data_IF_575609657627
#
_entry.id   IF_575609657627
#
_cell.length_a   1.000
_cell.length_b   1.000
_cell.length_c   1.000
_cell.angle_alpha   90.00
_cell.angle_beta   90.00
_cell.angle_gamma   90.00
#
_symmetry.space_group_name_H-M   'P 1'
#
loop_
_entity.id
_entity.type
_entity.pdbx_description
1 polymer ?
#
# COMPACT_ATOMS: atom_id res chain seq x y z
N UNK A 1 45.73 -11.78 -57.62
CA UNK A 1 44.06 -12.09 -57.09
C UNK A 1 43.58 -13.07 -57.21
N UNK A 2 42.85 -13.23 -56.51
CA UNK A 2 42.10 -14.81 -56.68
C UNK A 2 42.94 -16.18 -55.89
N UNK A 3 42.60 -16.65 -54.89
CA UNK A 3 42.70 -17.88 -54.41
C UNK A 3 41.76 -17.95 -53.16
N UNK A 4 41.07 -19.11 -53.49
CA UNK A 4 39.93 -19.77 -52.70
C UNK A 4 40.12 -20.34 -51.33
N UNK A 5 39.32 -20.46 -50.70
CA UNK A 5 39.35 -21.07 -49.45
C UNK A 5 38.19 -20.80 -48.21
N UNK A 6 37.20 -21.24 -47.46
CA UNK A 6 37.13 -22.83 -47.07
C UNK A 6 35.60 -23.04 -45.96
N UNK A 7 35.41 -23.98 -47.18
CA UNK A 7 33.92 -24.23 -46.59
C UNK A 7 34.26 -24.52 -44.73
N UNK A 8 33.59 -24.07 -44.28
CA UNK A 8 33.49 -24.32 -42.53
C UNK A 8 32.48 -24.78 -42.35
N UNK A 9 32.25 -26.77 -41.77
CA UNK A 9 31.27 -27.25 -41.64
C UNK A 9 30.88 -26.91 -39.79
N UNK A 10 29.45 -26.59 -39.44
CA UNK A 10 28.89 -26.12 -38.57
C UNK A 10 28.40 -27.73 -37.96
N UNK A 11 29.56 -28.60 -36.87
CA UNK A 11 29.09 -29.55 -36.09
C UNK A 11 28.03 -29.34 -35.47
N UNK A 12 27.17 -29.93 -35.30
CA UNK A 12 25.92 -30.44 -34.13
C UNK A 12 27.11 -30.77 -32.97
N UNK A 13 26.08 -30.09 -32.33
CA UNK A 13 26.39 -30.68 -29.92
C UNK A 13 25.40 -31.06 -30.24
N UNK A 14 25.22 -32.55 -30.07
CA UNK A 14 24.61 -33.01 -29.14
C UNK A 14 24.15 -33.22 -27.72
N UNK A 15 23.50 -32.23 -26.43
CA UNK A 15 24.19 -32.47 -25.03
C UNK A 15 23.01 -34.06 -25.09
N UNK A 16 23.73 -35.02 -24.35
CA UNK A 16 23.06 -36.21 -23.76
C UNK A 16 23.05 -35.78 -22.34
N UNK A 17 21.95 -35.47 -21.71
CA UNK A 17 21.68 -35.60 -20.38
C UNK A 17 21.73 -37.28 -19.81
N UNK A 18 22.22 -37.40 -19.33
CA UNK A 18 22.05 -39.09 -18.17
C UNK A 18 22.07 -38.69 -16.75
N UNK A 19 21.20 -39.00 -16.12
CA UNK A 19 20.69 -39.90 -15.31
C UNK A 19 21.36 -39.01 -13.67
N UNK A 20 20.72 -39.12 -12.98
CA UNK A 20 21.04 -39.52 -11.34
C UNK A 20 19.61 -38.94 -10.37
N UNK A 21 18.49 -39.82 -10.16
CA UNK A 21 18.96 -40.97 -9.25
C UNK A 21 17.35 -40.42 -8.29
N UNK A 22 16.85 -41.23 -8.12
CA UNK A 22 15.36 -41.01 -6.98
C UNK A 22 15.26 -40.35 -5.90
N UNK A 23 14.66 -39.30 -5.45
CA UNK A 23 14.01 -39.55 -3.89
C UNK A 23 12.81 -39.17 -4.69
N UNK A 24 11.96 -40.07 -4.21
CA UNK A 24 10.09 -40.31 -4.14
C UNK A 24 9.95 -38.88 -2.76
N UNK A 25 10.18 -37.65 -2.45
CA UNK A 25 10.12 -36.75 -2.35
C UNK A 25 9.01 -36.00 -2.98
N UNK A 26 7.65 -35.65 -2.47
CA UNK A 26 6.53 -34.87 -3.26
C UNK A 26 7.32 -33.12 -3.09
N UNK A 27 8.27 -33.12 -3.90
CA UNK A 27 8.86 -31.55 -4.50
C UNK A 27 7.60 -30.67 -4.45
N UNK A 28 7.66 -30.28 -3.23
CA UNK A 28 6.26 -28.70 -2.96
C UNK A 28 7.12 -27.61 -4.16
N UNK A 29 6.42 -27.20 -5.17
CA UNK A 29 6.37 -26.16 -5.97
C UNK A 29 6.89 -25.04 -5.35
N UNK A 30 7.79 -24.37 -5.73
CA UNK A 30 8.13 -22.50 -5.23
C UNK A 30 7.65 -21.76 -6.24
N UNK A 31 7.96 -20.74 -5.90
CA UNK A 31 7.74 -19.57 -6.38
C UNK A 31 8.25 -18.36 -6.09
N UNK A 32 8.47 -17.32 -6.48
CA UNK A 32 9.16 -16.42 -6.09
C UNK A 32 7.78 -15.24 -5.59
N UNK A 33 7.53 -14.61 -4.28
CA UNK A 33 6.60 -14.14 -3.88
C UNK A 33 6.88 -11.98 -3.18
N UNK A 34 6.40 -11.07 -4.07
CA UNK A 34 7.03 -9.57 -3.88
C UNK A 34 5.98 -9.58 -2.61
N UNK A 35 5.97 -8.33 -1.59
CA UNK A 35 4.84 -7.62 -0.65
C UNK A 35 5.56 -6.69 -0.26
N UNK A 36 4.54 -5.45 -0.86
CA UNK A 36 4.46 -4.07 -0.88
C UNK A 36 3.76 -3.16 -0.18
N UNK A 37 4.11 -1.89 0.41
CA UNK A 37 2.93 -1.19 0.86
C UNK A 37 3.03 -0.38 0.12
N UNK A 38 1.73 0.34 -0.05
CA UNK A 38 0.86 1.63 -0.49
C UNK A 38 -0.04 1.76 0.07
N UNK A 39 -0.60 3.38 -0.16
CA UNK A 39 -1.53 3.94 0.67
C UNK A 39 -2.43 4.75 -0.32
N UNK A 40 -3.63 5.27 0.64
CA UNK A 40 -4.59 6.02 0.28
C UNK A 40 -4.51 7.60 0.89
N UNK A 41 -3.90 8.34 0.24
CA UNK A 41 -3.62 9.87 1.46
C UNK A 41 -4.89 10.15 2.47
N UNK A 42 -4.11 10.88 3.29
CA UNK A 42 -4.71 11.82 4.54
C UNK A 42 -4.25 13.21 4.05
N UNK A 43 -5.35 13.85 4.70
CA UNK A 43 -4.50 15.13 4.18
C UNK A 43 -4.23 16.39 5.48
N UNK A 44 -4.07 15.65 6.50
CA UNK A 44 -3.88 16.51 7.79
C UNK A 44 -2.06 15.88 7.85
N UNK A 45 -1.93 15.41 7.65
CA UNK A 45 -0.67 15.12 7.90
C UNK A 45 0.46 14.94 6.47
N UNK A 46 1.90 15.57 7.04
CA UNK A 46 2.65 16.04 6.11
C UNK A 46 3.66 14.98 5.61
N UNK A 47 3.93 13.66 6.58
CA UNK A 47 4.66 12.74 6.32
C UNK A 47 3.95 11.67 7.56
N UNK A 48 3.58 10.11 7.32
CA UNK A 48 3.18 8.98 8.04
C UNK A 48 4.12 8.14 7.50
N UNK A 49 5.18 8.03 8.36
CA UNK A 49 6.29 7.64 8.67
C UNK A 49 5.98 6.01 9.51
N UNK A 50 5.83 4.98 8.50
CA UNK A 50 6.14 3.64 8.98
C UNK A 50 7.38 2.85 9.00
N UNK A 51 7.81 2.36 10.38
CA UNK A 51 9.46 1.50 9.88
C UNK A 51 8.67 0.01 10.25
N UNK A 52 9.21 -0.76 9.01
CA UNK A 52 8.85 -2.15 8.97
C UNK A 52 10.30 -2.70 9.62
N UNK A 53 9.68 -3.81 10.25
CA UNK A 53 11.03 -4.57 10.88
C UNK A 53 11.09 -6.12 9.97
N UNK A 54 9.63 -6.76 10.25
CA UNK A 54 10.12 -8.54 9.87
C UNK A 54 8.40 -8.42 8.91
N UNK A 55 8.40 -9.49 8.24
CA UNK A 55 7.44 -10.08 7.57
C UNK A 55 7.45 -11.55 8.07
N UNK A 56 6.28 -12.23 8.72
CA UNK A 56 6.43 -13.50 8.78
C UNK A 56 5.31 -13.85 7.49
N UNK A 57 5.47 -15.03 6.92
CA UNK A 57 4.34 -15.87 5.94
C UNK A 57 3.75 -16.90 6.84
N UNK A 58 2.63 -17.35 7.09
CA UNK A 58 2.02 -18.20 7.69
C UNK A 58 1.41 -19.70 7.08
N UNK A 59 2.41 -20.73 6.64
CA UNK A 59 1.35 -21.80 5.97
C UNK A 59 0.69 -22.43 6.53
N UNK A 60 -0.83 -22.73 5.86
CA UNK A 60 -1.91 -23.19 6.56
C UNK A 60 -1.67 -24.39 6.72
N UNK A 61 -0.89 -25.41 7.13
CA UNK A 61 -0.84 -26.73 7.61
C UNK A 61 0.53 -27.27 8.08
N UNK A 62 1.63 -26.14 8.33
CA UNK A 62 2.70 -26.01 9.22
C UNK A 62 2.77 -25.04 10.06
N UNK A 63 3.30 -25.75 11.21
CA UNK A 63 3.82 -24.74 12.67
C UNK A 63 4.72 -23.89 12.15
N UNK A 64 6.06 -24.13 11.04
CA UNK A 64 7.08 -23.17 10.89
C UNK A 64 6.50 -22.54 10.09
N UNK A 65 6.73 -20.74 9.95
CA UNK A 65 6.50 -19.63 9.57
C UNK A 65 7.81 -19.47 8.48
N UNK A 66 7.64 -19.03 8.17
CA UNK A 66 8.85 -17.85 7.10
C UNK A 66 8.95 -16.84 7.43
N UNK A 67 10.06 -16.26 8.08
CA UNK A 67 9.96 -15.04 8.77
C UNK A 67 11.58 -14.65 7.62
N UNK A 68 11.30 -13.29 7.39
CA UNK A 68 11.85 -12.64 6.50
C UNK A 68 12.16 -10.69 7.79
N UNK A 69 13.37 -10.79 7.77
CA UNK A 69 13.69 -8.98 7.88
C UNK A 69 13.42 -8.41 7.03
N UNK A 70 12.90 -7.04 7.47
CA UNK A 70 12.67 -5.92 6.26
C UNK A 70 14.10 -4.83 6.80
N UNK A 71 14.66 -5.01 6.01
CA UNK A 71 15.88 -3.67 6.28
C UNK A 71 15.96 -2.75 4.93
N UNK A 72 16.59 -1.58 5.18
CA UNK A 72 16.80 -0.46 4.04
C UNK A 72 18.01 -1.32 3.31
N UNK A 73 17.99 -1.27 1.68
CA UNK A 73 18.70 -2.14 0.52
C UNK A 73 18.98 -0.99 -0.61
N UNK A 74 19.73 -1.32 -1.32
CA UNK A 74 20.35 -0.50 -2.72
C UNK A 74 19.11 -1.20 -3.87
N UNK A 75 19.27 -0.70 -4.89
CA UNK A 75 18.49 -1.09 -6.08
C UNK A 75 18.61 -2.40 -6.36
N UNK A 76 19.63 -2.82 -5.97
CA UNK A 76 20.27 -4.77 -6.45
C UNK A 76 19.85 -5.42 -4.94
N UNK A 77 19.52 -4.70 -3.86
CA UNK A 77 18.63 -5.62 -2.67
C UNK A 77 19.57 -5.90 -1.38
N UNK A 78 21.27 -5.36 -1.36
CA UNK A 78 22.17 -5.48 -0.90
C UNK A 78 21.81 -4.31 0.18
N UNK A 79 21.84 -4.88 1.67
CA UNK A 79 21.74 -3.81 2.90
C UNK A 79 22.86 -2.66 3.09
N UNK A 80 22.21 -1.55 2.86
CA UNK A 80 22.76 -0.06 3.62
C UNK A 80 22.56 0.46 4.42
N UNK A 81 23.86 1.37 4.78
CA UNK A 81 23.01 2.40 6.52
C UNK A 81 22.55 3.58 5.49
N UNK A 82 21.69 4.77 6.32
CA UNK A 82 21.14 5.52 5.87
C UNK A 82 22.01 6.73 5.22
N UNK A 83 23.60 6.59 4.68
CA UNK A 83 24.37 7.15 4.08
C UNK A 83 24.53 6.43 2.71
N UNK A 84 23.67 5.24 2.60
CA UNK A 84 23.43 4.41 1.22
C UNK A 84 24.97 3.61 1.47
N UNK A 85 25.96 3.41 2.07
CA UNK A 85 26.91 2.53 2.17
C UNK A 85 26.65 1.38 2.41
N UNK A 86 27.12 0.39 1.83
CA UNK A 86 26.86 -1.22 1.92
C UNK A 86 27.17 -1.52 3.45
N UNK A 87 25.95 -2.41 3.98
CA UNK A 87 26.47 -2.85 5.80
C UNK A 87 27.09 -4.28 5.41
N UNK A 88 28.65 -4.84 5.79
CA UNK A 88 28.83 -6.09 5.60
C UNK A 88 27.81 -7.27 6.39
N UNK A 89 27.98 -8.39 6.04
CA UNK A 89 26.92 -9.16 6.32
C UNK A 89 27.86 -9.71 8.12
N UNK A 90 26.64 -9.96 8.66
CA UNK A 90 26.22 -10.21 10.15
C UNK A 90 26.18 -8.82 11.06
N UNK A 91 26.36 -7.62 10.21
CA UNK A 91 26.60 -6.30 11.33
C UNK A 91 24.98 -6.09 11.05
N UNK A 92 24.90 -4.92 11.90
CA UNK A 92 23.26 -4.73 12.52
C UNK A 92 22.85 -4.15 11.31
N UNK A 93 21.61 -4.40 10.73
CA UNK A 93 20.64 -3.78 9.38
C UNK A 93 19.91 -2.73 10.35
N UNK A 94 19.80 -1.32 9.20
CA UNK A 94 18.58 -0.77 9.14
C UNK A 94 17.65 -0.97 8.95
N UNK A 95 16.53 -0.93 10.04
CA UNK A 95 15.17 -1.08 9.33
C UNK A 95 14.77 -0.29 8.48
N UNK A 96 13.86 -0.79 7.41
CA UNK A 96 12.94 -0.15 6.37
C UNK A 96 12.16 1.08 6.64
N UNK A 97 12.23 2.53 7.18
CA UNK A 97 11.09 3.75 7.20
C UNK A 97 10.63 3.84 6.15
N UNK A 98 9.32 3.93 5.71
CA UNK A 98 8.69 4.20 4.83
C UNK A 98 7.39 5.38 4.95
N UNK A 99 7.70 6.57 4.36
CA UNK A 99 6.59 7.40 4.27
C UNK A 99 5.62 6.73 3.49
N UNK A 100 4.39 6.74 4.16
CA UNK A 100 3.45 5.77 3.13
C UNK A 100 2.90 6.93 1.74
N UNK A 101 2.52 8.10 2.21
CA UNK A 101 3.11 9.36 1.32
C UNK A 101 3.13 9.43 -0.17
N UNK A 102 4.24 8.76 0.12
CA UNK A 102 5.07 8.65 -1.24
C UNK A 102 4.62 7.78 -2.12
N UNK A 103 3.76 6.97 -1.69
CA UNK A 103 3.51 5.45 -2.35
C UNK A 103 1.64 5.34 -2.23
N UNK A 104 1.25 6.41 -3.53
CA UNK A 104 -0.45 6.49 -3.35
C UNK A 104 -0.72 5.94 -4.88
N UNK A 105 -1.70 5.08 -4.83
CA UNK A 105 -2.41 4.98 -6.33
C UNK A 105 -1.74 3.29 -6.56
N UNK A 106 -1.03 3.50 -7.90
CA UNK A 106 0.09 2.52 -8.41
C UNK A 106 0.83 2.05 -7.55
N UNK A 107 1.42 3.45 -7.07
CA UNK A 107 2.63 3.00 -6.67
C UNK A 107 2.51 2.50 -5.15
N UNK A 108 3.99 2.11 -5.34
CA UNK A 108 4.14 0.88 -3.95
C UNK A 108 6.04 0.77 -3.92
N UNK A 109 6.42 0.15 -2.39
CA UNK A 109 7.44 -0.17 -1.90
C UNK A 109 7.82 -1.52 -1.63
N UNK A 110 8.26 -2.38 -2.13
CA UNK A 110 8.55 -3.98 -1.73
C UNK A 110 9.33 -3.96 -0.32
N UNK A 111 8.27 -4.59 0.74
CA UNK A 111 9.04 -4.97 1.93
C UNK A 111 9.47 -6.20 1.88
N UNK A 112 9.55 -6.98 1.16
CA UNK A 112 10.50 -8.26 0.88
C UNK A 112 10.36 -8.45 -1.08
N UNK A 113 11.15 -8.75 -1.39
CA UNK A 113 11.14 -8.97 -2.86
C UNK A 113 11.66 -10.29 -3.47
N UNK A 114 10.90 -10.87 -4.50
CA UNK A 114 10.86 -12.12 -4.92
C UNK A 114 11.54 -13.13 -4.07
N UNK A 115 11.16 -13.54 -2.59
CA UNK A 115 11.41 -14.43 -1.67
C UNK A 115 11.21 -15.70 -2.31
N UNK A 116 11.63 -16.96 -2.44
CA UNK A 116 11.05 -18.13 -2.95
C UNK A 116 10.44 -18.89 -1.59
N UNK A 117 9.40 -19.20 -1.87
CA UNK A 117 8.37 -19.56 -0.78
C UNK A 117 7.45 -21.10 -1.28
N UNK A 118 7.50 -22.07 -1.05
CA UNK A 118 6.12 -23.17 -1.44
C UNK A 118 4.90 -22.39 -2.03
N UNK A 119 4.32 -23.10 -2.68
CA UNK A 119 3.00 -22.35 -3.25
C UNK A 119 2.03 -23.54 -1.98
N UNK A 120 0.96 -22.65 -1.60
CA UNK A 120 0.52 -22.90 -0.66
C UNK A 120 -0.83 -21.74 -0.05
N UNK A 121 -1.39 -22.31 0.92
CA UNK A 121 -2.58 -21.13 1.56
C UNK A 121 -1.17 -20.53 2.76
N UNK A 122 -1.58 -19.30 3.22
CA UNK A 122 -0.58 -18.45 3.81
C UNK A 122 -1.23 -17.71 4.61
N UNK A 123 -1.17 -17.37 5.96
CA UNK A 123 -1.81 -15.83 6.35
C UNK A 123 -0.30 -15.43 6.71
N UNK A 124 -0.75 -14.20 7.22
CA UNK A 124 0.55 -12.94 7.32
C UNK A 124 0.67 -12.30 8.17
N UNK A 125 1.88 -11.84 9.01
CA UNK A 125 2.30 -10.73 10.18
C UNK A 125 3.02 -10.25 9.28
N UNK A 126 2.78 -8.58 9.50
CA UNK A 126 3.97 -7.71 9.68
C UNK A 126 4.08 -6.98 10.43
N UNK A 127 5.26 -6.64 10.72
CA UNK A 127 5.46 -5.98 12.19
C UNK A 127 6.05 -4.79 11.79
N UNK A 128 5.54 -3.59 12.85
CA UNK A 128 6.44 -2.27 12.19
C UNK A 128 6.53 -1.83 14.01
N UNK A 129 7.77 -1.05 14.00
CA UNK A 129 8.12 -0.33 15.27
C UNK A 129 6.84 0.42 15.72
N UNK A 130 6.84 0.82 17.05
CA UNK A 130 5.62 1.37 17.72
C UNK A 130 6.22 3.07 17.93
N UNK A 131 5.89 4.01 18.28
CA UNK A 131 6.27 5.08 18.25
C UNK A 131 7.18 5.15 19.83
N UNK A 132 7.40 4.49 20.44
CA UNK A 132 7.86 4.38 21.61
C UNK A 132 8.94 3.38 21.45
N UNK A 133 9.71 3.10 19.91
CA UNK A 133 10.81 2.40 19.63
C UNK A 133 12.20 3.26 19.99
N UNK A 134 13.14 2.60 20.70
CA UNK A 134 14.00 3.63 21.13
C UNK A 134 15.07 4.13 20.02
N UNK A 135 14.98 3.04 18.75
CA UNK A 135 16.15 4.00 18.09
C UNK A 135 15.51 4.55 16.88
N UNK A 136 14.68 3.39 15.75
CA UNK A 136 13.70 3.85 14.49
C UNK A 136 12.18 3.89 15.29
N UNK A 137 11.36 4.95 15.99
CA UNK A 137 10.48 4.55 16.53
C UNK A 137 9.35 4.95 14.46
N UNK A 138 8.20 4.63 14.62
CA UNK A 138 7.16 5.26 13.39
C UNK A 138 6.69 6.37 14.18
N UNK A 139 6.50 7.39 13.14
CA UNK A 139 5.93 8.75 13.84
C UNK A 139 4.79 9.91 12.19
N UNK A 140 4.62 10.41 12.97
CA UNK A 140 3.49 11.54 12.01
C UNK A 140 4.13 13.06 11.84
N UNK A 141 4.51 13.66 10.93
CA UNK A 141 4.75 15.01 10.77
C UNK A 141 3.35 15.92 10.67
N UNK A 142 3.19 16.65 11.41
CA UNK A 142 2.05 17.24 11.25
C UNK A 142 2.52 18.89 10.53
N UNK A 143 3.47 19.10 11.03
CA UNK A 143 4.24 20.41 10.93
C UNK A 143 5.89 20.39 10.75
N UNK A 144 6.49 20.69 9.40
CA UNK A 144 7.72 20.35 9.48
C UNK A 144 8.45 21.18 10.17
N UNK A 145 8.13 22.07 11.00
CA UNK A 145 8.76 23.27 11.68
C UNK A 145 8.91 22.43 13.08
N UNK A 146 8.25 21.56 13.62
CA UNK A 146 8.43 20.95 14.35
C UNK A 146 9.74 19.73 14.52
N UNK A 147 10.20 19.92 15.86
CA UNK A 147 11.27 19.10 16.04
C UNK A 147 11.39 17.43 16.81
N UNK A 148 10.14 17.69 17.20
CA UNK A 148 9.36 16.67 17.33
C UNK A 148 8.37 15.97 17.08
N UNK A 149 7.77 14.80 16.48
CA UNK A 149 6.57 14.57 15.71
C UNK A 149 5.74 13.34 16.39
N UNK A 150 4.88 14.04 16.70
CA UNK A 150 3.76 12.68 17.62
C UNK A 150 3.82 11.35 16.81
N UNK A 151 4.04 10.66 18.18
CA UNK A 151 4.25 8.83 18.10
C UNK A 151 3.26 8.18 16.86
N UNK A 152 3.26 7.48 16.37
CA UNK A 152 2.54 6.70 15.30
C UNK A 152 2.77 4.71 16.10
N UNK A 153 1.56 4.77 16.74
CA UNK A 153 1.20 3.28 16.85
C UNK A 153 0.34 2.47 16.29
N UNK A 154 0.94 1.01 15.74
CA UNK A 154 0.80 -0.03 15.09
C UNK A 154 0.43 -0.66 15.91
N UNK A 155 -1.49 -0.90 16.09
CA UNK A 155 -1.97 -2.30 16.99
C UNK A 155 -1.61 -3.42 16.80
N UNK A 156 -0.93 -3.80 18.09
CA UNK A 156 -1.13 -5.71 17.82
C UNK A 156 -0.07 -6.08 19.06
N UNK A 157 0.45 -5.16 19.95
CA UNK A 157 1.23 -5.53 21.34
C UNK A 157 2.65 -6.63 20.63
N UNK A 158 3.15 -6.37 19.67
CA UNK A 158 3.99 -7.63 19.03
C UNK A 158 3.99 -8.40 18.68
N UNK A 159 2.83 -8.83 18.74
CA UNK A 159 2.68 -10.74 18.91
C UNK A 159 2.54 -10.97 17.59
N UNK A 160 2.77 -12.19 17.02
CA UNK A 160 2.42 -13.31 15.75
C UNK A 160 2.53 -14.25 16.42
N UNK A 161 1.15 -15.74 16.08
CA UNK A 161 1.29 -17.11 16.51
C UNK A 161 2.21 -17.66 15.58
N UNK A 162 1.46 -19.34 15.97
CA UNK A 162 2.61 -20.06 14.91
C UNK A 162 4.17 -19.66 15.17
N UNK A 163 4.74 -19.34 16.17
CA UNK A 163 5.91 -20.02 16.85
C UNK A 163 6.89 -18.71 16.49
N UNK A 164 6.30 -17.19 15.56
CA UNK A 164 6.51 -16.37 15.51
C UNK A 164 7.57 -15.73 16.60
N UNK A 165 6.73 -15.37 17.87
CA UNK A 165 6.82 -15.22 18.81
C UNK A 165 6.11 -13.18 18.88
N UNK A 166 7.08 -12.77 19.86
CA UNK A 166 6.94 -11.15 20.52
C UNK A 166 7.79 -10.61 20.28
N UNK A 167 7.59 -9.42 19.55
CA UNK A 167 8.74 -8.12 19.36
C UNK A 167 8.57 -7.19 20.89
N UNK A 168 9.03 -6.94 21.16
CA UNK A 168 8.91 -5.65 22.09
C UNK A 168 8.95 -4.22 21.55
N UNK A 169 7.87 -3.20 21.70
CA UNK A 169 8.00 -1.72 21.26
C UNK A 169 7.22 -1.74 19.85
N UNK A 170 7.29 -3.06 19.33
CA UNK A 170 6.29 -3.00 18.08
C UNK A 170 4.79 -3.14 18.00
N UNK A 171 4.35 -3.19 16.59
CA UNK A 171 2.74 -3.38 16.49
C UNK A 171 3.02 -4.49 15.41
N UNK A 172 1.66 -4.93 15.29
CA UNK A 172 1.78 -6.36 14.52
C UNK A 172 0.14 -6.09 13.40
N UNK A 173 0.54 -6.14 12.16
CA UNK A 173 -0.46 -6.03 11.24
C UNK A 173 -0.88 -7.45 10.79
N UNK A 174 -2.21 -8.52 11.70
CA UNK A 174 -2.51 -9.77 11.70
C UNK A 174 -3.23 -9.97 10.62
N UNK A 175 -3.17 -10.77 9.24
CA UNK A 175 -4.12 -10.84 8.49
C UNK A 175 -4.60 -11.99 8.92
N UNK A 176 -5.46 -12.44 9.45
CA UNK A 176 -6.21 -13.84 10.20
C UNK A 176 -6.63 -14.39 8.56
N UNK A 177 -7.28 -13.64 7.53
CA UNK A 177 -7.90 -14.46 6.62
C UNK A 177 -6.76 -15.01 5.78
N UNK A 178 -6.56 -16.27 5.10
CA UNK A 178 -5.43 -17.15 4.23
C UNK A 178 -5.57 -16.46 2.92
N UNK A 179 -4.44 -16.28 2.28
CA UNK A 179 -4.52 -16.05 1.52
C UNK A 179 -3.43 -17.23 0.48
N UNK A 180 -3.27 -17.08 -0.95
CA UNK A 180 -3.22 -18.15 -1.52
C UNK A 180 -1.80 -17.87 -2.58
N UNK A 181 -0.74 -18.36 -2.37
CA UNK A 181 0.71 -17.97 -3.16
C UNK A 181 0.56 -19.69 -3.90
N UNK A 182 0.38 -18.66 -5.13
CA UNK A 182 0.26 -19.99 -6.76
C UNK A 182 1.56 -20.31 -7.46
N UNK A 183 1.51 -20.97 -8.30
CA UNK A 183 2.75 -21.28 -8.91
C UNK A 183 3.23 -20.06 -9.86
N UNK A 184 2.35 -19.11 -10.15
CA UNK A 184 3.05 -18.01 -11.04
C UNK A 184 2.14 -16.94 -10.12
N UNK A 185 2.62 -15.58 -10.48
CA UNK A 185 2.20 -14.40 -9.92
C UNK A 185 1.73 -13.95 -8.60
N UNK A 186 2.84 -13.52 -7.81
CA UNK A 186 2.44 -13.55 -6.08
C UNK A 186 3.17 -12.24 -6.16
N UNK A 187 2.35 -11.53 -6.38
CA UNK A 187 2.75 -10.02 -6.09
C UNK A 187 1.58 -9.18 -5.70
N UNK A 188 2.04 -8.95 -3.74
CA UNK A 188 0.73 -8.44 -2.69
C UNK A 188 0.99 -6.87 -2.33
N UNK A 189 0.16 -6.27 -1.76
CA UNK A 189 0.25 -4.76 -1.76
C UNK A 189 -0.51 -4.66 -0.42
N UNK A 190 0.56 -4.55 0.75
CA UNK A 190 -0.34 -3.64 1.64
C UNK A 190 -0.94 -2.42 1.44
N UNK A 191 -2.05 -2.11 0.98
CA UNK A 191 -2.66 -0.74 0.86
C UNK A 191 -3.06 -0.35 2.47
N UNK A 192 -2.36 0.47 2.92
CA UNK A 192 -2.66 1.71 4.07
C UNK A 192 -3.81 2.45 3.34
N UNK A 193 -5.06 2.64 4.28
CA UNK A 193 -6.46 3.56 3.72
C UNK A 193 -5.91 4.60 5.14
N UNK A 194 -5.05 5.45 4.98
CA UNK A 194 -4.43 6.40 5.83
C UNK A 194 -5.95 7.08 6.25
N UNK A 195 -6.47 7.59 5.28
CA UNK A 195 -7.40 8.60 5.15
C UNK A 195 -8.93 8.19 6.70
N UNK A 196 -8.76 6.63 6.12
CA UNK A 196 -9.63 5.42 7.27
C UNK A 196 -8.80 5.54 8.52
N UNK A 197 -7.84 5.28 8.26
CA UNK A 197 -6.76 3.88 8.75
C UNK A 197 -6.15 5.40 10.15
N UNK A 198 -5.95 5.93 9.99
CA UNK A 198 -4.66 6.88 10.94
C UNK A 198 -6.32 8.05 11.79
N UNK A 199 -5.57 7.96 12.97
CA UNK A 199 -6.58 8.05 14.01
C UNK A 199 -5.61 8.72 15.07
N UNK A 200 -5.85 9.83 15.94
CA UNK A 200 -5.88 9.91 16.66
C UNK A 200 -5.69 9.10 17.80
N UNK A 201 -4.55 8.39 19.16
CA UNK A 201 -4.43 7.88 19.89
C UNK A 201 -5.38 8.01 21.14
N UNK A 202 -6.39 7.01 21.44
CA UNK A 202 -7.08 7.38 22.53
C UNK A 202 -6.56 7.27 24.04
N UNK A 203 -5.13 6.59 23.99
CA UNK A 203 -4.38 6.72 25.07
C UNK A 203 -3.67 7.57 24.93
N UNK A 204 -3.02 8.14 24.04
CA UNK A 204 -2.06 9.38 24.02
C UNK A 204 -2.75 10.23 23.44
N UNK A 205 -2.67 11.68 24.24
CA UNK A 205 -3.77 12.94 23.20
C UNK A 205 -2.20 13.31 22.62
N UNK A 206 -2.58 13.47 21.11
CA UNK A 206 -1.29 14.38 20.03
C UNK A 206 -0.91 13.01 19.28
N UNK A 207 -0.72 12.07 19.77
CA UNK A 207 0.10 10.99 19.24
C UNK A 207 -1.04 10.53 18.26
N UNK A 208 -0.55 9.00 17.26
CA UNK A 208 -1.60 8.65 16.06
C UNK A 208 -1.32 7.29 16.43
N UNK A 209 -2.54 6.42 16.08
CA UNK A 209 -2.68 5.12 15.71
C UNK A 209 -3.24 4.91 14.48
N UNK A 210 -2.77 3.64 14.04
CA UNK A 210 -3.33 2.85 12.35
C UNK A 210 -4.17 1.79 13.06
N UNK A 211 -5.22 2.04 12.46
CA UNK A 211 -6.73 1.36 12.62
C UNK A 211 -6.22 -0.49 11.86
N UNK A 212 -5.86 -1.01 12.08
CA UNK A 212 -5.76 -2.60 11.30
C UNK A 212 -6.72 -2.59 10.66
N UNK A 213 -7.91 -2.67 10.72
CA UNK A 213 -9.54 -2.72 9.80
C UNK A 213 -9.24 -1.93 8.45
N UNK A 214 -8.29 -0.94 8.53
CA UNK A 214 -8.03 -0.14 7.43
C UNK A 214 -7.01 -0.42 6.45
N UNK A 215 -6.19 -1.54 6.99
CA UNK A 215 -5.18 -2.27 5.88
C UNK A 215 -5.19 -3.43 5.89
N UNK A 216 -5.54 -3.08 4.21
CA UNK A 216 -5.93 -4.61 2.94
C UNK A 216 -5.03 -5.43 2.32
N UNK A 217 -4.93 -6.84 2.39
CA UNK A 217 -3.61 -7.19 1.73
C UNK A 217 -4.67 -7.48 0.09
N UNK A 218 -4.27 -7.17 -0.54
CA UNK A 218 -4.22 -7.37 -2.32
C UNK A 218 -3.21 -7.75 -3.25
N UNK A 219 -3.82 -8.46 -4.27
CA UNK A 219 -2.90 -9.16 -4.74
C UNK A 219 -3.42 -8.16 -6.07
N UNK A 220 -1.85 -7.40 -6.51
CA UNK A 220 -1.97 -6.42 -7.53
C UNK A 220 -1.56 -7.06 -8.81
N UNK A 221 -1.91 -8.32 -9.06
CA UNK A 221 -1.42 -9.19 -10.56
C UNK A 221 -2.90 -9.62 -10.98
N UNK A 222 -4.06 -9.33 -9.63
CA UNK A 222 -5.49 -9.63 -10.22
C UNK A 222 -6.17 -8.53 -10.30
N UNK A 223 -5.72 -7.20 -10.43
CA UNK A 223 -5.90 -6.04 -10.08
C UNK A 223 -6.05 -5.01 -10.92
N UNK A 224 -6.60 -3.62 -11.18
CA UNK A 224 -6.36 -2.89 -11.98
C UNK A 224 -6.36 -1.12 -10.96
N UNK A 225 -6.37 -0.31 -12.21
CA UNK A 225 -5.88 1.31 -11.73
C UNK A 225 -7.16 1.80 -12.18
N UNK A 226 -7.32 2.97 -11.24
CA UNK A 226 -7.87 4.23 -11.94
C UNK A 226 -6.90 5.46 -11.77
N UNK A 227 -6.79 6.29 -12.88
CA UNK A 227 -6.04 7.36 -13.32
C UNK A 227 -6.92 8.53 -13.61
N UNK A 228 -6.82 9.64 -13.13
CA UNK A 228 -7.79 10.85 -12.99
C UNK A 228 -7.44 11.91 -12.59
N UNK A 229 -8.23 12.92 -13.54
CA UNK A 229 -7.79 14.16 -13.64
C UNK A 229 -9.28 15.22 -13.11
N UNK A 230 -8.89 16.48 -12.50
CA UNK A 230 -10.11 17.12 -12.12
C UNK A 230 -9.37 18.44 -12.94
N UNK A 231 -10.24 18.98 -13.73
CA UNK A 231 -9.99 20.37 -14.51
C UNK A 231 -10.06 21.41 -13.50
N UNK A 232 -9.33 22.71 -14.22
CA UNK A 232 -8.96 23.88 -12.98
C UNK A 232 -10.25 24.45 -12.80
N UNK A 233 -10.96 24.85 -13.58
CA UNK A 233 -12.31 25.04 -13.86
C UNK A 233 -13.48 24.58 -12.88
N UNK A 234 -13.39 22.97 -12.87
CA UNK A 234 -14.55 22.02 -11.93
C UNK A 234 -13.45 22.31 -10.64
N UNK A 235 -12.10 22.26 -10.52
CA UNK A 235 -11.84 22.43 -9.20
C UNK A 235 -11.54 23.70 -8.09
N UNK A 236 -11.86 24.98 -9.38
CA UNK A 236 -12.23 26.41 -9.01
C UNK A 236 -14.08 26.37 -8.43
N UNK A 237 -14.60 26.05 -9.32
CA UNK A 237 -16.19 25.68 -9.21
C UNK A 237 -16.17 24.87 -8.14
N UNK A 238 -15.96 23.74 -7.44
CA UNK A 238 -16.02 23.20 -6.58
C UNK A 238 -15.87 23.91 -4.71
N UNK A 239 -14.42 24.53 -5.27
CA UNK A 239 -14.12 25.46 -4.17
C UNK A 239 -14.51 26.98 -3.57
N UNK A 240 -15.00 26.65 -2.88
CA UNK A 240 -15.92 28.12 -2.63
C UNK A 240 -14.41 28.98 -1.88
N UNK A 241 -13.68 29.93 -2.73
CA UNK A 241 -13.02 31.06 -2.14
C UNK A 241 -12.69 31.41 -1.01
N UNK A 242 -13.80 31.29 -0.45
CA UNK A 242 -14.46 31.63 1.48
C UNK A 242 -14.45 30.77 2.19
N UNK A 243 -13.44 29.67 2.27
CA UNK A 243 -13.40 28.39 2.98
C UNK A 243 -11.73 27.95 2.83
N UNK A 244 -10.63 28.72 3.58
CA UNK A 244 -9.53 28.79 3.39
C UNK A 244 -9.11 26.87 3.79
N UNK A 245 -9.92 25.87 4.39
CA UNK A 245 -9.76 25.10 4.98
C UNK A 245 -10.48 24.07 4.01
N UNK A 246 -11.00 24.53 2.67
CA UNK A 246 -11.62 23.13 1.79
C UNK A 246 -10.56 22.30 1.36
N UNK A 247 -11.20 21.01 1.58
CA UNK A 247 -10.04 20.11 0.80
C UNK A 247 -11.14 19.48 0.38
N UNK A 248 -10.29 18.72 -1.17
CA UNK A 248 -10.47 18.25 -2.27
C UNK A 248 -9.79 16.82 -2.19
N UNK A 249 -11.05 15.62 -2.82
CA UNK A 249 -10.77 14.35 -2.49
C UNK A 249 -11.87 14.07 -3.89
N UNK A 250 -11.29 12.68 -3.77
CA UNK A 250 -12.21 11.67 -4.71
C UNK A 250 -12.49 10.26 -3.84
N UNK A 251 -14.13 10.15 -3.93
CA UNK A 251 -14.41 8.89 -2.80
C UNK A 251 -14.90 7.65 -4.11
N UNK A 252 -14.25 6.35 -3.91
CA UNK A 252 -14.45 5.45 -4.52
C UNK A 252 -16.02 4.53 -4.24
N UNK A 253 -16.98 4.06 -4.91
CA UNK A 253 -17.91 3.56 -4.42
C UNK A 253 -18.12 2.43 -5.44
N UNK A 254 -18.88 1.28 -4.65
CA UNK A 254 -19.65 0.41 -5.40
C UNK A 254 -20.73 0.94 -7.10
N UNK A 255 -20.31 0.83 -8.49
CA UNK A 255 -21.04 1.46 -9.55
C UNK A 255 -22.52 1.13 -9.11
N UNK A 256 -23.25 0.49 -8.56
CA UNK A 256 -24.54 0.34 -7.60
C UNK A 256 -24.70 1.73 -6.94
N UNK A 257 -24.00 2.48 -6.47
CA UNK A 257 -24.42 3.21 -5.66
C UNK A 257 -24.55 4.63 -6.47
N UNK A 258 -25.76 5.13 -6.29
CA UNK A 258 -26.02 6.62 -6.59
C UNK A 258 -25.61 7.90 -6.13
N UNK A 259 -25.35 9.07 -6.55
CA UNK A 259 -25.04 10.56 -5.93
C UNK A 259 -25.17 10.52 -4.29
N UNK A 260 -26.63 10.25 -4.84
CA UNK A 260 -27.87 10.81 -3.04
C UNK A 260 -27.00 9.71 -1.91
N UNK A 261 -26.23 8.69 -2.66
CA UNK A 261 -26.39 7.85 -1.30
C UNK A 261 -25.27 7.47 -0.97
N UNK A 262 -23.95 8.06 -1.70
CA UNK A 262 -22.60 8.63 -1.64
C UNK A 262 -22.45 9.00 -0.27
N UNK A 263 -21.95 8.29 0.25
CA UNK A 263 -21.64 9.07 2.05
C UNK A 263 -20.58 9.02 2.70
N UNK A 264 -20.18 10.17 3.51
CA UNK A 264 -18.55 10.25 4.16
C UNK A 264 -18.17 8.85 4.67
N UNK A 265 -16.62 8.62 4.46
CA UNK A 265 -16.17 7.51 5.94
C UNK A 265 -16.41 7.38 6.54
N UNK A 266 -16.82 8.50 7.90
CA UNK A 266 -17.15 8.25 9.30
C UNK A 266 -18.62 8.91 8.96
N UNK A 267 -19.34 9.08 10.53
CA UNK A 267 -20.83 9.15 10.09
C UNK A 267 -21.37 7.69 10.61
N UNK A 268 -22.84 7.63 10.55
CA UNK A 268 -23.42 6.24 10.71
C UNK A 268 -24.19 5.85 9.94
N UNK A 269 -23.90 6.55 8.28
CA UNK A 269 -24.57 6.06 7.05
C UNK A 269 -23.88 4.80 6.75
N UNK A 270 -24.69 4.21 5.98
CA UNK A 270 -24.10 2.86 5.71
C UNK A 270 -23.27 2.47 4.78
N UNK A 271 -23.66 3.59 3.39
CA UNK A 271 -22.99 3.44 2.40
C UNK A 271 -21.99 4.01 2.19
N UNK A 272 -20.57 3.50 2.72
CA UNK A 272 -19.26 4.02 2.93
C UNK A 272 -18.78 3.88 1.48
N UNK A 273 -17.21 4.57 1.39
CA UNK A 273 -16.60 4.82 0.53
C UNK A 273 -16.03 3.47 0.37
N UNK A 274 -15.48 2.89 -0.42
CA UNK A 274 -14.64 1.61 -0.44
C UNK A 274 -12.90 2.19 -0.18
N UNK A 275 -12.48 3.25 -0.98
CA UNK A 275 -11.20 3.89 -0.69
C UNK A 275 -11.50 5.10 -1.12
N UNK A 276 -10.48 6.21 -0.93
CA UNK A 276 -10.50 7.80 -1.19
C UNK A 276 -9.25 8.37 -1.16
N UNK A 277 -9.14 8.78 -2.38
CA UNK A 277 -7.90 9.62 -3.17
C UNK A 277 -7.79 11.27 -3.14
N UNK A 278 -6.58 11.45 -2.77
CA UNK A 278 -6.17 13.04 -2.67
C UNK A 278 -6.38 13.42 -4.55
N UNK A 279 -6.37 15.13 -4.26
CA UNK A 279 -6.41 15.66 -5.43
C UNK A 279 -5.14 16.38 -5.52
N UNK A 280 -4.50 15.99 -6.12
CA UNK A 280 -2.91 16.81 -6.30
C UNK A 280 -3.07 17.21 -7.69
N UNK A 281 -1.75 18.52 -7.36
CA UNK A 281 -1.87 19.36 -8.55
C UNK A 281 -0.54 18.77 -9.58
N UNK A 282 -0.55 18.69 -10.62
CA UNK A 282 0.64 17.91 -11.58
C UNK A 282 2.07 18.61 -11.29
N UNK A 283 3.19 17.91 -11.56
CA UNK A 283 4.24 18.63 -11.49
C UNK A 283 4.59 19.76 -12.45
N UNK A 284 3.96 19.78 -13.43
CA UNK A 284 3.59 20.55 -14.73
C UNK A 284 2.83 21.83 -13.97
N UNK A 285 2.03 21.45 -13.00
CA UNK A 285 1.09 22.47 -12.48
C UNK A 285 0.04 22.90 -13.33
N UNK A 286 -0.37 22.34 -14.37
CA UNK A 286 -1.66 22.33 -15.51
C UNK A 286 -3.02 21.79 -14.81
N UNK A 287 -3.07 20.18 -14.54
CA UNK A 287 -4.20 19.64 -13.78
C UNK A 287 -4.22 19.36 -12.63
N UNK A 288 -5.11 19.25 -11.64
CA UNK A 288 -4.97 17.77 -10.84
C UNK A 288 -5.66 17.02 -11.01
N UNK A 289 -4.83 15.60 -10.24
CA UNK A 289 -4.60 14.46 -10.71
C UNK A 289 -4.92 13.37 -9.26
N UNK A 290 -5.91 12.38 -9.47
CA UNK A 290 -5.96 11.65 -8.41
C UNK A 290 -5.72 10.16 -8.64
N UNK A 291 -5.32 9.32 -8.12
CA UNK A 291 -5.47 7.39 -9.03
C UNK A 291 -6.22 6.71 -8.16
N UNK A 292 -6.08 5.93 -7.78
CA UNK A 292 -6.84 4.43 -7.25
C UNK A 292 -6.11 3.41 -7.85
N UNK A 293 -5.08 2.25 -7.11
CA UNK A 293 -5.03 1.39 -7.31
C UNK A 293 -4.81 -0.15 -6.71
N UNK A 294 -4.53 -0.78 -7.46
CA UNK A 294 -5.34 -2.42 -7.28
C UNK A 294 -6.10 -2.64 -6.93
N UNK A 295 -7.50 -2.19 -7.66
CA UNK A 295 -9.01 -2.22 -7.78
C UNK A 295 -9.44 -3.74 -7.96
N UNK A 296 -9.94 -4.12 -7.27
CA UNK A 296 -10.61 -5.24 -8.29
C UNK A 296 -11.17 -5.35 -9.60
N UNK A 297 -11.65 -6.04 -10.42
CA UNK A 297 -12.13 -5.96 -11.89
C UNK A 297 -13.68 -5.51 -11.69
N UNK A 298 -14.34 -4.24 -12.50
CA UNK A 298 -15.51 -3.87 -11.52
C UNK A 298 -16.05 -2.58 -12.32
N UNK A 299 -17.04 -2.32 -11.89
CA UNK A 299 -17.71 -1.05 -12.24
C UNK A 299 -17.69 0.04 -11.15
N UNK A 300 -16.93 0.78 -11.15
CA UNK A 300 -16.81 1.90 -10.08
C UNK A 300 -17.98 3.17 -10.22
N UNK A 301 -18.46 4.46 -8.96
CA UNK A 301 -18.65 5.28 -9.09
C UNK A 301 -17.42 6.43 -8.15
N UNK A 302 -17.25 7.53 -9.00
CA UNK A 302 -16.40 8.12 -7.96
C UNK A 302 -16.83 9.26 -7.97
N UNK A 303 -16.90 10.02 -6.48
CA UNK A 303 -17.82 11.07 -5.91
C UNK A 303 -16.48 12.05 -5.49
N UNK A 304 -16.49 12.94 -6.52
CA UNK A 304 -15.78 14.14 -6.33
C UNK A 304 -16.14 15.18 -5.41
N UNK A 305 -15.36 15.67 -4.28
CA UNK A 305 -16.11 16.35 -3.52
C UNK A 305 -14.86 17.60 -2.90
N UNK A 306 -14.92 18.68 -2.89
CA UNK A 306 -14.07 19.93 -2.20
C UNK A 306 -14.57 20.53 -0.61
N UNK A 307 -15.20 18.88 -0.28
CA UNK A 307 -16.35 19.49 1.51
C UNK A 307 -15.14 18.60 2.12
N UNK A 308 -14.25 17.84 1.75
CA UNK A 308 -13.59 16.64 2.57
C UNK A 308 -13.08 16.86 3.89
N UNK A 309 -13.02 18.00 4.07
CA UNK A 309 -12.11 18.28 5.23
C UNK A 309 -13.51 18.15 6.29
N UNK A 310 -14.91 18.23 5.97
CA UNK A 310 -15.96 17.53 6.84
C UNK A 310 -15.68 15.93 7.32
N UNK A 311 -15.12 15.21 6.86
CA UNK A 311 -15.15 13.69 7.08
C UNK A 311 -14.18 13.47 7.75
N UNK A 312 -14.51 13.80 9.16
CA UNK A 312 -13.87 13.63 10.12
C UNK A 312 -14.48 12.71 11.12
N UNK A 313 -14.37 12.39 12.17
CA UNK A 313 -15.18 12.17 13.87
C UNK A 313 -14.74 12.95 14.81
N UNK A 314 -14.48 14.29 14.93
CA UNK A 314 -13.64 15.03 15.88
C UNK A 314 -15.36 15.50 16.45
N UNK A 315 -14.96 14.97 17.73
CA UNK A 315 -16.60 15.31 18.16
C UNK A 315 -17.74 14.35 18.51
N UNK A 316 -17.26 13.47 17.35
CA UNK A 316 -18.66 12.67 17.28
C UNK A 316 -19.45 13.69 16.40
N UNK A 317 -19.10 14.56 15.43
CA UNK A 317 -20.15 15.28 14.74
C UNK A 317 -20.39 14.46 13.40
N UNK A 318 -21.64 14.29 13.11
CA UNK A 318 -22.16 14.00 11.59
C UNK A 318 -21.31 14.72 10.27
N UNK A 319 -20.36 14.05 9.64
CA UNK A 319 -20.06 14.97 9.05
C UNK A 319 -20.47 15.57 7.86
N UNK A 320 -21.95 14.88 7.35
CA UNK A 320 -23.16 15.30 6.44
C UNK A 320 -23.88 16.60 6.88
N UNK A 321 -24.12 16.38 8.60
CA UNK A 321 -24.29 17.86 8.92
C UNK A 321 -23.27 18.91 8.99
N UNK A 322 -21.94 18.42 9.53
CA UNK A 322 -21.01 19.32 9.32
C UNK A 322 -20.77 20.33 7.79
N UNK A 323 -20.93 19.28 6.65
CA UNK A 323 -21.24 20.47 5.38
C UNK A 323 -20.60 19.44 4.35
N UNK A 324 -20.27 18.26 4.47
CA UNK A 324 -19.96 17.00 3.59
C UNK A 324 -21.02 16.99 2.59
N UNK A 325 -20.50 16.88 1.17
CA UNK A 325 -21.13 16.51 0.19
C UNK A 325 -20.28 15.90 -1.25
N UNK A 326 -21.30 15.61 -2.32
CA UNK A 326 -20.28 15.43 -3.27
C UNK A 326 -20.72 16.07 -4.53
N UNK A 327 -19.86 16.65 -5.23
CA UNK A 327 -20.25 17.97 -6.25
C UNK A 327 -20.74 17.51 -7.35
N UNK A 328 -19.45 16.25 -7.38
CA UNK A 328 -20.07 15.53 -9.54
C UNK A 328 -19.65 14.15 -9.06
N UNK A 329 -20.03 13.05 -9.86
CA UNK A 329 -19.74 11.77 -10.22
C UNK A 329 -19.69 11.42 -11.07
N UNK A 330 -18.62 10.92 -11.63
CA UNK A 330 -18.15 10.22 -12.58
C UNK A 330 -18.30 8.42 -12.30
N UNK A 331 -18.34 8.01 -13.83
CA UNK A 331 -18.18 5.91 -13.40
C UNK A 331 -17.02 5.89 -14.17
N UNK A 332 -16.40 4.57 -13.71
CA UNK A 332 -15.35 3.95 -14.69
C UNK A 332 -15.54 2.22 -14.47
N UNK A 333 -14.60 1.32 -15.44
CA UNK A 333 -14.87 0.18 -14.77
C UNK A 333 -13.55 -0.25 -15.18
N UNK A 334 -12.96 -0.90 -14.39
CA UNK A 334 -11.48 -1.86 -14.06
C UNK A 334 -11.52 -2.94 -14.58
N UNK A 335 -10.35 -3.08 -15.18
CA UNK A 335 -10.10 -4.25 -15.69
C UNK A 335 -9.02 -4.84 -15.50
N UNK A 336 -8.69 -5.95 -15.09
CA UNK A 336 -7.15 -6.53 -14.87
C UNK A 336 -5.63 -5.82 -15.51
N UNK A 337 -4.89 -5.47 -14.91
CA UNK A 337 -3.83 -4.83 -15.25
C UNK A 337 -3.62 -3.39 -16.53
N UNK A 338 -4.50 -3.02 -16.29
CA UNK A 338 -5.06 -1.62 -17.20
C UNK A 338 -5.24 -0.53 -16.57
N UNK A 339 -5.15 0.72 -16.99
CA UNK A 339 -5.59 1.59 -16.05
C UNK A 339 -6.26 2.02 -17.14
N UNK A 340 -7.63 2.77 -16.25
CA UNK A 340 -8.66 3.47 -16.66
C UNK A 340 -8.53 5.36 -16.46
N UNK A 341 -9.38 5.27 -17.42
CA UNK A 341 -9.04 6.90 -16.95
C UNK A 341 -9.96 7.60 -16.89
N UNK A 342 -10.69 8.63 -16.00
CA UNK A 342 -11.67 9.79 -16.09
C UNK A 342 -11.16 11.10 -15.71
N UNK A 343 -12.36 11.63 -16.08
CA UNK A 343 -11.80 13.29 -16.09
C UNK A 343 -13.27 14.03 -15.05
N UNK A 344 -12.98 14.83 -14.27
CA UNK A 344 -14.13 15.81 -13.74
C UNK A 344 -13.99 17.03 -14.79
N UNK A 345 -14.89 17.34 -15.83
CA UNK A 345 -15.01 18.66 -16.26
C UNK A 345 -16.36 19.62 -15.70
N UNK A 346 -16.36 20.98 -15.79
CA UNK A 346 -17.43 21.23 -15.69
C UNK A 346 -18.55 20.64 -16.43
N UNK A 347 -20.45 20.51 -15.72
CA UNK A 347 -21.02 19.95 -16.58
C UNK A 347 -21.71 20.63 -17.89
#
# INVERSE_FOLDING_TARGET
MKHAGLTVLASLISLTLVGCGGDSGSSSSTTPITLSVTDAPVDDAKEVVVTFGKVALLPQGSDSPLVYDVYLTDENGNPIDENGNLIPDGEERVPLSVNLLDYQGSASLPLIKNEVVPVGSYKLCVFANDGDHPDYPSYVVVNEADLVHPELTVKGEGACPQGVGKIDNAGVLYFNNAFTVNANNNDFALEFDLRRGLRDDPQSAGDYVIQRTSVSLINTVTTGNIEGTVSLDTFTNCNSPTVDTAVQAVYLYDGSVTQDSMAPIYGTDETKPLSSAAVNLSDDQSIYQFSFGFLEPGTYNLGYTCTAQHDDDVDNADPVAAGFSIYQVEAASVTVGADSTVTFTVP
#
